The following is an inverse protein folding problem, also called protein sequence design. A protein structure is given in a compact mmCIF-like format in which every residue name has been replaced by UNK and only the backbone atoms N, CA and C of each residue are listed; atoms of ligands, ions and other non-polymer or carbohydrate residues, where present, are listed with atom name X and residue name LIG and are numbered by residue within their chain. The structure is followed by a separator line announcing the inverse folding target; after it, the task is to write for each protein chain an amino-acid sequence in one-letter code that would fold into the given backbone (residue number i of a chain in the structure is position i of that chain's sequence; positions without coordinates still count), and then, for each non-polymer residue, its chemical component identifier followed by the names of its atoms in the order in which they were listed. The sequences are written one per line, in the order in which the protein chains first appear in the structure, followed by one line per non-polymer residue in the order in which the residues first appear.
data_IF_258730799404
#
_entry.id   IF_258730799404
#
_cell.length_a   1.000
_cell.length_b   1.000
_cell.length_c   1.000
_cell.angle_alpha   90.00
_cell.angle_beta   90.00
_cell.angle_gamma   90.00
#
_symmetry.space_group_name_H-M   'P 1'
#
loop_
_entity.id
_entity.type
_entity.pdbx_description
1 polymer ?
#
# COMPACT_ATOMS: atom_id res chain seq x y z
N UNK A 1 20.69 -24.42 10.83
CA UNK A 1 20.23 -23.16 10.56
C UNK A 1 19.95 -23.56 9.17
N UNK A 2 18.76 -23.32 8.42
CA UNK A 2 18.00 -23.89 7.35
C UNK A 2 19.33 -22.49 6.11
N UNK A 3 18.98 -24.06 5.15
CA UNK A 3 20.11 -23.39 3.94
C UNK A 3 19.70 -22.18 3.03
N UNK A 4 18.66 -21.89 3.16
CA UNK A 4 17.95 -20.08 3.14
C UNK A 4 18.39 -19.21 3.83
N UNK A 5 18.70 -19.68 4.49
CA UNK A 5 19.06 -18.46 5.55
C UNK A 5 20.57 -18.05 6.15
N UNK A 6 21.40 -18.44 4.88
CA UNK A 6 23.00 -18.53 4.95
C UNK A 6 23.41 -16.89 4.74
N UNK A 7 24.42 -16.23 5.36
CA UNK A 7 24.78 -15.16 4.99
C UNK A 7 25.27 -15.08 3.60
N UNK A 8 26.20 -16.04 3.43
CA UNK A 8 26.78 -15.98 2.16
C UNK A 8 25.70 -16.11 1.16
N UNK A 9 24.59 -16.30 1.35
CA UNK A 9 23.35 -16.43 0.08
C UNK A 9 23.07 -14.90 -0.30
N UNK A 10 22.89 -14.17 1.23
CA UNK A 10 21.96 -12.70 0.76
C UNK A 10 22.91 -11.69 1.17
N UNK A 11 24.03 -12.07 1.59
CA UNK A 11 24.65 -10.45 1.82
C UNK A 11 25.86 -10.58 1.14
N UNK A 12 26.87 -9.51 1.14
CA UNK A 12 27.96 -9.08 0.24
C UNK A 12 28.85 -10.35 0.60
N UNK A 13 29.68 -10.36 0.25
CA UNK A 13 31.31 -11.43 0.24
C UNK A 13 32.07 -11.12 1.38
N UNK A 14 32.46 -11.54 2.57
CA UNK A 14 32.57 -10.97 3.83
C UNK A 14 31.86 -10.67 4.73
N UNK A 15 30.51 -10.80 4.56
CA UNK A 15 29.54 -9.81 5.69
C UNK A 15 28.87 -11.35 5.99
N UNK A 16 28.58 -11.18 7.55
CA UNK A 16 28.13 -12.45 7.90
C UNK A 16 26.98 -11.68 9.14
N UNK A 17 25.56 -12.25 9.82
CA UNK A 17 24.32 -12.14 10.63
C UNK A 17 25.68 -11.26 11.50
N UNK A 18 26.19 -11.64 12.22
CA UNK A 18 27.13 -11.47 12.91
C UNK A 18 27.68 -10.24 13.19
N UNK A 19 28.07 -9.36 12.06
CA UNK A 19 28.43 -8.31 11.89
C UNK A 19 27.44 -7.30 12.44
N UNK A 20 26.49 -7.67 12.18
CA UNK A 20 25.03 -6.77 12.45
C UNK A 20 25.05 -7.14 13.73
N UNK A 21 24.24 -8.24 14.30
CA UNK A 21 23.60 -8.31 15.47
C UNK A 21 24.96 -7.72 16.61
N UNK A 22 26.07 -7.89 16.60
CA UNK A 22 26.76 -7.55 17.78
C UNK A 22 26.90 -5.67 17.57
N UNK A 23 26.60 -5.13 16.62
CA UNK A 23 26.71 -3.89 16.65
C UNK A 23 25.16 -3.11 17.11
N UNK A 24 24.18 -3.74 18.21
CA UNK A 24 23.18 -3.11 18.79
C UNK A 24 23.38 -2.75 19.67
N UNK A 25 24.41 -2.22 20.04
CA UNK A 25 24.79 -1.68 21.35
C UNK A 25 24.60 -0.16 21.80
N UNK A 26 24.26 0.77 20.57
CA UNK A 26 23.67 2.20 21.01
C UNK A 26 22.36 2.17 20.87
N UNK A 27 21.65 2.91 22.52
CA UNK A 27 20.30 3.16 22.58
C UNK A 27 19.84 4.12 21.90
N UNK A 28 18.53 3.73 21.31
CA UNK A 28 17.80 4.18 20.42
C UNK A 28 18.16 3.62 18.92
N UNK A 29 18.85 2.61 18.54
CA UNK A 29 19.34 1.86 17.55
C UNK A 29 19.12 0.58 17.41
N UNK A 30 19.23 0.09 16.16
CA UNK A 30 19.07 -1.24 15.83
C UNK A 30 19.59 -1.96 14.58
N UNK A 31 19.69 -3.36 14.90
CA UNK A 31 19.26 -3.69 13.48
C UNK A 31 18.56 -4.70 13.32
N UNK A 32 18.08 -4.91 12.16
CA UNK A 32 17.05 -6.16 11.85
C UNK A 32 17.40 -7.51 12.21
N UNK A 33 16.25 -8.01 12.59
CA UNK A 33 16.64 -9.73 12.94
C UNK A 33 14.91 -10.04 12.53
N UNK A 34 15.25 -11.33 12.39
CA UNK A 34 14.28 -12.15 11.39
C UNK A 34 12.72 -12.13 12.95
N UNK A 35 13.23 -12.59 14.04
CA UNK A 35 12.52 -12.25 15.21
C UNK A 35 11.21 -11.24 15.46
N UNK A 36 12.25 -10.34 15.10
CA UNK A 36 11.51 -8.89 14.76
C UNK A 36 9.90 -9.06 13.57
N UNK A 37 10.16 -9.71 13.11
CA UNK A 37 8.89 -10.05 12.10
C UNK A 37 7.63 -10.51 12.92
N UNK A 38 8.24 -11.19 14.05
CA UNK A 38 6.71 -10.99 15.44
C UNK A 38 6.39 -9.55 15.89
N UNK A 39 6.88 -8.42 15.86
CA UNK A 39 6.35 -7.07 16.20
C UNK A 39 5.28 -6.52 14.87
N UNK A 40 5.81 -7.50 13.65
CA UNK A 40 4.33 -7.32 12.38
C UNK A 40 3.44 -8.03 12.74
N UNK A 41 3.84 -9.18 13.13
CA UNK A 41 2.20 -10.05 13.50
C UNK A 41 1.72 -9.86 14.49
N UNK A 42 2.04 -9.00 15.70
CA UNK A 42 1.63 -8.40 17.03
C UNK A 42 1.06 -7.30 16.56
N UNK A 43 1.70 -6.24 16.26
CA UNK A 43 1.21 -4.90 15.92
C UNK A 43 -0.48 -5.28 14.15
N UNK A 44 0.15 -6.47 13.88
CA UNK A 44 -1.32 -6.98 12.70
C UNK A 44 -2.36 -7.34 13.45
N UNK A 45 -2.24 -7.98 14.58
CA UNK A 45 -3.06 -8.85 15.65
C UNK A 45 -3.84 -7.35 16.34
N UNK A 46 -3.04 -6.46 16.88
CA UNK A 46 -3.67 -5.12 17.14
C UNK A 46 -4.34 -4.53 16.54
N UNK A 47 -4.04 -4.18 15.18
CA UNK A 47 -4.79 -3.65 14.01
C UNK A 47 -6.20 -4.25 13.66
N UNK A 48 -6.53 -5.46 13.85
CA UNK A 48 -7.42 -6.46 13.37
C UNK A 48 -8.76 -6.01 14.58
N UNK A 49 -8.34 -6.14 15.77
CA UNK A 49 -9.03 -5.74 17.03
C UNK A 49 -9.22 -4.43 17.29
N UNK A 50 -8.32 -3.36 16.66
CA UNK A 50 -8.60 -1.86 16.44
C UNK A 50 -9.66 -1.86 15.84
N UNK A 51 -9.51 -2.39 14.35
CA UNK A 51 -10.62 -2.73 13.45
C UNK A 51 -11.98 -3.11 14.20
N UNK A 52 -12.11 -4.32 14.91
CA UNK A 52 -13.27 -4.82 15.19
C UNK A 52 -13.58 -4.09 16.23
N UNK A 53 -12.97 -3.03 17.23
CA UNK A 53 -13.97 -2.44 17.85
C UNK A 53 -14.04 -0.76 17.60
N UNK A 54 -13.36 -0.23 17.03
CA UNK A 54 -13.90 0.81 16.49
C UNK A 54 -14.53 1.33 15.20
N UNK A 55 -14.55 0.11 14.42
CA UNK A 55 -15.89 0.25 13.31
C UNK A 55 -17.43 0.06 14.11
N UNK A 56 -16.92 -0.79 14.70
CA UNK A 56 -18.87 -1.42 15.30
C UNK A 56 -19.00 -0.04 16.38
N UNK A 57 -18.13 0.25 17.55
CA UNK A 57 -18.22 1.41 18.51
C UNK A 57 -18.18 3.12 18.37
N UNK A 58 -17.29 3.15 17.21
CA UNK A 58 -17.25 4.68 16.69
C UNK A 58 -17.33 4.69 15.51
N UNK A 59 -17.20 4.18 14.50
CA UNK A 59 -17.45 5.11 13.33
C UNK A 59 -18.68 4.55 12.40
N UNK A 60 -19.44 3.42 12.86
CA UNK A 60 -20.76 3.44 12.65
C UNK A 60 -21.47 3.85 13.14
N UNK A 61 -21.81 4.31 14.69
CA UNK A 61 -22.71 5.40 15.48
C UNK A 61 -22.31 6.35 14.88
N UNK A 62 -21.06 6.85 14.58
CA UNK A 62 -21.20 8.46 14.19
C UNK A 62 -21.36 8.91 12.62
N UNK A 63 -21.49 7.64 12.20
CA UNK A 63 -21.85 7.65 10.64
C UNK A 63 -23.69 7.72 10.54
N UNK A 64 -24.08 7.22 11.33
CA UNK A 64 -25.47 7.04 11.83
C UNK A 64 -26.00 8.37 12.63
N UNK A 65 -25.19 8.81 13.18
CA UNK A 65 -25.41 10.57 13.86
C UNK A 65 -25.35 11.32 12.82
N UNK A 66 -23.92 11.45 11.94
CA UNK A 66 -23.76 12.45 10.84
C UNK A 66 -25.04 12.40 9.93
N UNK A 67 -25.28 11.05 9.75
CA UNK A 67 -26.95 10.82 8.64
C UNK A 67 -28.19 12.00 8.75
N UNK A 68 -28.30 13.08 8.07
CA UNK A 68 -29.46 13.65 7.91
C UNK A 68 -30.72 13.09 7.14
N UNK A 69 -30.25 12.02 6.56
CA UNK A 69 -31.47 10.90 6.21
C UNK A 69 -32.64 10.57 6.54
N UNK A 70 -33.67 10.70 6.47
CA UNK A 70 -34.71 9.85 7.51
C UNK A 70 -34.59 8.63 7.44
N UNK A 71 -35.13 7.83 8.44
CA UNK A 71 -35.06 6.12 8.53
C UNK A 71 -35.87 5.69 7.32
N UNK A 72 -35.48 4.40 6.84
CA UNK A 72 -36.00 4.13 5.67
C UNK A 72 -37.09 2.93 5.99
N UNK A 73 -38.57 3.23 5.47
CA UNK A 73 -39.62 2.57 5.86
C UNK A 73 -39.44 1.37 5.70
N UNK A 74 -39.01 0.72 4.81
CA UNK A 74 -38.80 -0.89 4.45
C UNK A 74 -37.73 -1.27 4.88
N UNK A 75 -38.08 -2.87 5.19
CA UNK A 75 -36.72 -3.75 5.64
C UNK A 75 -35.52 -3.63 4.90
N UNK A 76 -35.72 -3.85 3.60
CA UNK A 76 -34.70 -4.04 3.00
C UNK A 76 -33.94 -2.41 2.62
N UNK A 77 -34.75 -1.15 2.54
CA UNK A 77 -33.98 0.16 3.07
C UNK A 77 -33.36 0.42 4.02
N UNK A 78 -33.60 -0.31 5.35
CA UNK A 78 -32.70 -0.45 6.44
C UNK A 78 -31.51 -1.49 6.23
N UNK A 79 -31.67 -2.67 5.62
CA UNK A 79 -30.25 -3.08 5.25
C UNK A 79 -29.50 -2.80 4.56
N UNK A 80 -30.13 -2.00 3.79
CA UNK A 80 -28.89 -1.01 2.33
C UNK A 80 -28.29 0.22 3.26
N UNK A 81 -29.27 0.59 3.88
CA UNK A 81 -28.95 2.22 4.65
C UNK A 81 -27.40 1.18 5.92
N UNK A 82 -27.55 0.32 6.57
CA UNK A 82 -26.82 -0.37 7.04
C UNK A 82 -25.00 -0.75 6.57
N UNK A 83 -25.58 -1.36 5.29
CA UNK A 83 -24.24 -1.78 4.15
C UNK A 83 -23.64 -0.66 4.14
N UNK A 84 -24.48 0.50 3.76
CA UNK A 84 -24.04 1.68 3.45
C UNK A 84 -22.64 2.23 3.98
N UNK A 85 -23.07 2.40 5.53
CA UNK A 85 -22.73 3.21 6.56
C UNK A 85 -21.13 2.83 7.23
N UNK A 86 -21.57 0.86 7.10
CA UNK A 86 -20.14 0.08 7.36
C UNK A 86 -19.20 0.21 6.18
N UNK A 87 -19.68 0.03 5.22
CA UNK A 87 -18.78 0.30 4.02
C UNK A 87 -17.88 1.68 4.11
N UNK A 88 -18.93 2.97 4.43
CA UNK A 88 -18.29 3.95 5.10
C UNK A 88 -17.27 4.46 6.08
N UNK A 89 -17.81 3.44 7.00
CA UNK A 89 -17.11 3.37 8.17
C UNK A 89 -15.56 2.48 8.17
N UNK A 90 -15.71 2.01 7.38
CA UNK A 90 -14.75 1.21 6.95
C UNK A 90 -13.60 2.09 5.91
N UNK A 91 -14.01 2.99 4.84
CA UNK A 91 -13.26 3.99 3.99
C UNK A 91 -12.80 5.09 5.25
N UNK A 92 -13.51 5.45 6.15
CA UNK A 92 -12.88 6.42 6.56
C UNK A 92 -11.79 5.51 7.78
N UNK A 93 -11.86 4.64 8.80
CA UNK A 93 -10.85 4.07 9.06
C UNK A 93 -9.49 3.64 8.39
N UNK A 94 -9.91 3.45 7.21
CA UNK A 94 -8.59 3.19 6.33
C UNK A 94 -8.29 4.65 6.40
N UNK A 95 -8.90 5.82 5.57
CA UNK A 95 -8.10 7.12 5.58
C UNK A 95 -7.71 7.90 6.67
N UNK A 96 -8.20 7.30 7.96
CA UNK A 96 -7.45 7.81 8.83
C UNK A 96 -5.91 7.15 9.17
N UNK A 97 -6.29 6.13 9.00
CA UNK A 97 -4.96 5.26 9.21
C UNK A 97 -3.95 5.63 8.49
N UNK A 98 -4.44 5.84 6.94
CA UNK A 98 -3.40 6.34 5.84
C UNK A 98 -3.02 7.34 6.29
N UNK A 99 -3.59 8.18 6.67
CA UNK A 99 -3.32 10.25 6.91
C UNK A 99 -2.18 9.80 7.70
N UNK A 100 -2.68 9.26 9.15
CA UNK A 100 -1.59 9.22 10.21
C UNK A 100 -0.12 8.73 9.53
N UNK A 101 -0.22 7.31 8.95
CA UNK A 101 0.71 6.80 8.45
C UNK A 101 1.65 7.62 7.99
N UNK A 102 1.03 8.17 6.40
CA UNK A 102 1.38 9.29 5.96
C UNK A 102 2.38 10.46 6.16
N UNK A 103 1.33 10.79 7.42
CA UNK A 103 2.25 12.06 8.02
C UNK A 103 3.37 11.79 9.41
N UNK A 104 3.05 10.75 9.89
CA UNK A 104 4.44 10.02 10.72
C UNK A 104 5.44 9.53 10.05
N UNK A 105 5.43 8.98 8.59
CA UNK A 105 6.53 8.27 7.62
C UNK A 105 6.83 9.43 7.14
N UNK A 106 6.26 10.33 6.68
CA UNK A 106 7.53 11.98 5.81
C UNK A 106 7.82 12.72 7.08
N UNK A 107 7.52 12.42 8.39
CA UNK A 107 7.83 13.04 9.64
C UNK A 107 9.61 12.33 10.02
N UNK A 108 9.24 11.00 10.06
CA UNK A 108 10.64 10.31 9.87
C UNK A 108 11.43 10.20 9.26
N UNK A 109 11.13 9.70 7.83
CA UNK A 109 12.16 9.70 6.80
C UNK A 109 12.42 11.16 6.63
N UNK A 110 11.97 12.31 6.51
CA UNK A 110 12.35 13.58 5.99
C UNK A 110 13.89 14.23 7.29
N UNK A 111 13.72 13.18 8.48
CA UNK A 111 15.26 13.28 9.08
C UNK A 111 16.17 12.48 8.62
N UNK A 112 16.03 11.76 7.72
CA UNK A 112 16.95 10.80 6.81
C UNK A 112 17.64 11.33 5.68
N UNK A 113 19.13 10.81 5.24
CA UNK A 113 19.76 11.35 4.09
C UNK A 113 19.32 10.77 3.14
N UNK A 114 18.12 9.28 2.84
CA UNK A 114 17.72 8.67 2.05
C UNK A 114 16.39 9.59 1.37
N UNK A 115 16.22 10.11 1.98
CA UNK A 115 14.90 11.11 1.13
C UNK A 115 15.50 12.15 0.44
N UNK A 116 16.29 12.63 0.61
CA UNK A 116 17.48 13.88 -0.47
C UNK A 116 17.79 13.17 -1.07
N UNK A 117 18.89 12.31 -1.03
CA UNK A 117 19.59 11.29 -1.88
C UNK A 117 19.54 9.60 -1.55
N UNK A 118 18.72 9.26 -2.78
CA UNK A 118 18.37 7.87 -3.27
C UNK A 118 19.59 6.71 -2.84
N UNK A 119 20.69 7.19 -3.23
CA UNK A 119 21.79 6.47 -3.05
C UNK A 119 22.33 5.83 -1.58
N UNK A 120 21.83 6.79 -0.79
CA UNK A 120 22.17 6.42 0.49
C UNK A 120 21.35 5.27 1.15
N UNK A 121 20.40 4.83 0.02
CA UNK A 121 20.31 3.56 0.05
C UNK A 121 20.53 2.56 0.37
N UNK A 122 21.83 2.97 -0.62
CA UNK A 122 22.67 1.41 -1.02
C UNK A 122 24.54 1.59 -0.26
N UNK A 123 24.73 2.66 0.08
CA UNK A 123 25.90 3.45 0.24
C UNK A 123 26.11 2.56 1.77
N UNK A 124 27.08 1.85 1.35
CA UNK A 124 27.22 0.70 3.10
C UNK A 124 26.45 -0.01 3.42
N UNK A 125 25.66 -0.23 3.11
CA UNK A 125 24.38 -1.67 2.66
C UNK A 125 25.33 -3.15 3.29
N UNK A 126 24.74 -3.59 4.05
CA UNK A 126 23.99 -3.73 5.20
C UNK A 126 24.06 -3.16 6.27
N UNK A 127 24.97 -2.44 6.81
CA UNK A 127 25.24 -1.55 8.15
C UNK A 127 24.61 -0.33 8.25
N UNK A 128 23.45 -0.44 8.19
CA UNK A 128 22.86 0.68 8.52
C UNK A 128 21.90 0.44 9.34
N UNK A 129 22.20 0.95 10.84
CA UNK A 129 21.39 1.30 12.28
C UNK A 129 20.10 2.15 11.51
N UNK A 130 19.02 1.29 12.85
CA UNK A 130 17.24 1.43 12.12
C UNK A 130 17.14 2.53 13.34
N UNK A 131 16.78 3.59 13.67
CA UNK A 131 16.04 4.25 15.04
C UNK A 131 14.99 3.37 14.92
N UNK A 132 14.71 3.65 16.26
CA UNK A 132 13.80 2.33 16.94
C UNK A 132 12.55 3.26 16.08
N UNK A 133 11.98 4.77 16.55
CA UNK A 133 10.98 4.95 15.43
C UNK A 133 10.89 4.65 14.81
N UNK A 134 11.64 4.77 13.37
CA UNK A 134 11.73 3.83 12.36
C UNK A 134 11.33 2.47 11.92
N UNK A 135 11.57 1.53 13.16
CA UNK A 135 11.57 0.30 13.54
C UNK A 135 9.89 -0.02 13.47
N UNK A 136 9.47 1.02 14.72
CA UNK A 136 7.97 1.03 14.97
C UNK A 136 7.10 1.30 13.44
N UNK A 137 7.49 2.13 13.06
CA UNK A 137 6.53 2.77 11.77
C UNK A 137 6.66 1.27 10.90
N UNK A 138 8.07 0.93 10.18
CA UNK A 138 7.96 -0.76 9.87
C UNK A 138 7.13 -1.39 10.04
N UNK A 139 7.25 -2.14 11.61
CA UNK A 139 6.53 -2.89 11.80
C UNK A 139 4.83 -2.62 11.90
N UNK A 140 4.52 -1.65 12.05
CA UNK A 140 3.15 -1.30 12.18
C UNK A 140 2.73 -0.95 10.67
N UNK A 141 3.25 -0.64 10.07
CA UNK A 141 2.73 -0.58 8.38
C UNK A 141 3.00 -2.22 7.57
N UNK A 142 3.79 -3.04 8.03
CA UNK A 142 3.48 -4.89 7.73
C UNK A 142 2.61 -5.06 8.61
N UNK A 143 2.04 -4.52 9.96
CA UNK A 143 1.24 -5.26 10.40
C UNK A 143 -0.14 -5.03 10.05
N UNK A 144 -0.22 -3.10 9.47
CA UNK A 144 -1.69 -2.84 8.59
C UNK A 144 -2.17 -4.26 7.56
N UNK A 145 -0.92 -4.49 6.55
CA UNK A 145 -1.01 -5.22 5.38
C UNK A 145 -1.18 -6.63 5.81
N UNK A 146 -0.82 -7.51 7.37
CA UNK A 146 -1.53 -8.63 8.01
C UNK A 146 -2.96 -8.22 7.82
N UNK A 147 -3.34 -6.88 8.22
CA UNK A 147 -5.04 -6.97 8.52
C UNK A 147 -5.79 -6.86 7.58
N UNK A 148 -4.77 -6.23 6.67
CA UNK A 148 -5.69 -6.18 5.33
C UNK A 148 -5.80 -7.32 4.49
N UNK A 149 -5.04 -8.41 4.78
CA UNK A 149 -5.20 -10.16 3.97
C UNK A 149 -5.89 -10.58 4.95
N UNK A 150 -6.19 -10.46 6.38
CA UNK A 150 -7.51 -10.87 7.11
C UNK A 150 -8.19 -10.37 7.21
N UNK A 151 -8.62 -8.90 6.62
CA UNK A 151 -10.14 -8.42 5.82
C UNK A 151 -10.59 -9.23 4.86
N UNK A 152 -9.46 -9.02 3.80
CA UNK A 152 -10.25 -9.53 2.45
C UNK A 152 -10.52 -10.79 2.71
N UNK A 153 -9.74 -11.72 3.62
CA UNK A 153 -10.16 -13.07 3.38
C UNK A 153 -11.22 -13.89 4.05
N UNK A 154 -11.55 -12.93 5.69
CA UNK A 154 -12.47 -13.40 6.25
C UNK A 154 -13.74 -11.99 6.90
N UNK A 155 -14.00 -11.04 5.82
CA UNK A 155 -14.38 -9.99 6.79
C UNK A 155 -15.10 -9.27 5.60
N UNK A 156 -14.12 -8.72 4.45
CA UNK A 156 -14.24 -7.68 3.79
C UNK A 156 -15.35 -8.96 2.40
N UNK A 157 -16.22 -8.01 1.43
CA UNK A 157 -16.71 -8.50 0.88
C UNK A 157 -16.46 -8.86 -0.97
N UNK A 158 -16.07 -9.96 -1.47
CA UNK A 158 -15.44 -10.14 -2.84
C UNK A 158 -15.61 -9.48 -3.62
N UNK A 159 -14.48 -8.73 -4.12
CA UNK A 159 -14.89 -7.55 -5.34
C UNK A 159 -13.94 -8.20 -6.52
N UNK A 160 -14.39 -7.58 -7.65
CA UNK A 160 -13.77 -7.72 -8.85
C UNK A 160 -12.33 -8.06 -9.00
N UNK A 161 -11.43 -7.39 -8.45
CA UNK A 161 -9.90 -7.20 -8.31
C UNK A 161 -9.69 -8.25 -7.28
N UNK A 162 -10.24 -8.97 -6.45
CA UNK A 162 -9.87 -9.60 -5.78
C UNK A 162 -8.39 -10.67 -5.23
N UNK A 163 -8.32 -11.36 -6.36
CA UNK A 163 -7.06 -12.24 -6.61
C UNK A 163 -5.77 -11.12 -7.24
N UNK A 164 -6.24 -10.09 -7.78
CA UNK A 164 -5.22 -8.86 -7.66
C UNK A 164 -4.81 -8.32 -6.44
N UNK A 165 -5.76 -7.97 -5.82
CA UNK A 165 -5.21 -7.62 -4.08
C UNK A 165 -5.06 -8.38 -3.13
N UNK A 166 -5.10 -9.76 -3.57
CA UNK A 166 -4.65 -10.61 -2.72
C UNK A 166 -3.12 -10.82 -2.75
N UNK A 167 -3.23 -11.16 -4.45
CA UNK A 167 -1.15 -11.34 -4.61
C UNK A 167 -0.57 -9.63 -4.37
N UNK A 168 -1.27 -9.17 -4.98
CA UNK A 168 -0.37 -7.33 -3.93
C UNK A 168 -0.37 -7.59 -2.86
N UNK A 169 -1.26 -7.81 -1.51
CA UNK A 169 -0.74 -8.01 -0.26
C UNK A 169 0.03 -8.89 -0.43
N UNK A 170 0.20 -10.23 -0.66
CA UNK A 170 1.63 -11.09 -0.17
C UNK A 170 3.23 -10.70 -0.87
N UNK A 171 2.72 -9.92 -2.57
CA UNK A 171 3.97 -9.13 -2.76
C UNK A 171 4.32 -8.16 -1.89
N UNK A 172 3.49 -7.58 -1.26
CA UNK A 172 3.81 -6.38 -0.63
C UNK A 172 4.11 -6.53 1.10
N UNK A 173 3.62 -7.94 1.54
CA UNK A 173 4.59 -8.93 2.97
C UNK A 173 5.40 -8.93 2.65
N UNK A 174 5.96 -9.81 1.40
CA UNK A 174 7.44 -10.40 0.88
C UNK A 174 8.40 -9.50 0.88
N UNK A 175 8.11 -8.26 -0.01
CA UNK A 175 9.19 -7.09 0.23
C UNK A 175 9.15 -6.46 1.56
N UNK A 176 8.15 -6.27 2.54
CA UNK A 176 7.99 -5.60 3.68
C UNK A 176 9.49 -6.66 4.55
N UNK A 177 8.92 -7.77 4.37
CA UNK A 177 9.44 -8.82 5.32
C UNK A 177 10.75 -9.07 4.94
N UNK A 178 11.62 -8.98 3.36
CA UNK A 178 12.30 -9.33 2.89
C UNK A 178 13.54 -8.29 3.29
N UNK A 179 12.85 -7.07 2.83
CA UNK A 179 13.88 -5.57 2.84
C UNK A 179 13.82 -5.63 4.42
N UNK A 180 13.17 -5.61 5.46
CA UNK A 180 13.36 -5.25 6.98
C UNK A 180 14.92 -6.83 6.83
N UNK A 181 14.22 -7.69 7.08
CA UNK A 181 15.61 -8.92 7.23
C UNK A 181 17.31 -8.26 6.95
N UNK A 182 16.79 -7.94 5.29
CA UNK A 182 18.30 -7.85 4.48
C UNK A 182 18.48 -6.26 4.70
N UNK A 183 18.24 -5.79 5.95
CA UNK A 183 18.31 -4.41 6.36
C UNK A 183 18.16 -3.31 4.94
N UNK A 184 17.60 -3.40 4.42
CA UNK A 184 17.11 -2.14 3.01
C UNK A 184 15.32 -1.73 3.38
N UNK A 185 15.55 -1.45 4.64
CA UNK A 185 14.90 -0.68 5.00
C UNK A 185 14.29 0.90 4.99
N UNK A 186 15.51 1.26 4.37
CA UNK A 186 15.77 3.08 3.47
C UNK A 186 15.00 2.86 2.86
N UNK A 187 15.25 2.10 1.49
CA UNK A 187 14.29 2.05 0.44
C UNK A 187 12.49 1.83 0.68
N UNK A 188 12.81 1.05 1.35
CA UNK A 188 11.31 0.37 1.93
C UNK A 188 10.67 1.62 2.38
N UNK A 189 11.40 2.17 3.27
CA UNK A 189 10.32 3.54 4.37
C UNK A 189 9.58 4.58 2.90
N UNK A 190 10.72 4.90 1.94
CA UNK A 190 10.51 5.57 1.04
C UNK A 190 9.25 4.77 -0.51
N UNK A 191 9.23 3.51 -0.43
CA UNK A 191 7.82 2.81 -0.81
C UNK A 191 6.91 2.90 -0.10
N UNK A 192 7.31 2.80 1.30
CA UNK A 192 5.86 2.66 1.97
C UNK A 192 4.91 4.23 2.00
N UNK A 193 6.12 5.61 2.28
CA UNK A 193 5.25 7.02 2.55
C UNK A 193 4.87 7.22 1.06
N UNK A 194 5.44 6.96 0.06
CA UNK A 194 4.95 7.53 -1.45
C UNK A 194 3.73 6.27 -1.92
N UNK A 195 3.03 5.40 -1.02
CA UNK A 195 2.28 4.67 -1.55
C UNK A 195 1.23 5.08 -0.75
N UNK A 196 1.01 5.53 0.68
CA UNK A 196 0.15 5.98 1.39
C UNK A 196 -0.83 7.08 1.10
N UNK A 197 0.16 8.00 0.16
CA UNK A 197 -0.40 9.16 -0.56
C UNK A 197 -1.71 8.85 -1.50
N UNK A 198 -1.65 8.24 -2.39
CA UNK A 198 -2.64 7.93 -3.08
C UNK A 198 -4.05 7.01 -2.39
N UNK A 199 -3.55 6.49 -1.38
CA UNK A 199 -4.84 5.16 -0.91
C UNK A 199 -5.58 6.59 0.01
N UNK A 200 -5.13 7.70 0.72
CA UNK A 200 -5.87 8.68 1.05
C UNK A 200 -6.95 8.92 0.61
N UNK A 201 -6.50 9.33 -0.71
CA UNK A 201 -7.32 10.19 -1.83
C UNK A 201 -8.55 8.81 -1.79
N UNK A 202 -8.07 7.74 -2.40
CA UNK A 202 -9.32 6.61 -2.69
C UNK A 202 -10.31 6.40 -1.86
N UNK A 203 -9.90 6.55 -0.16
CA UNK A 203 -10.58 6.26 1.07
C UNK A 203 -11.52 7.27 1.05
N UNK A 204 -11.37 8.68 0.82
CA UNK A 204 -11.93 9.39 0.97
C UNK A 204 -13.05 9.60 -0.28
N UNK A 205 -12.11 9.29 -1.57
CA UNK A 205 -13.29 9.24 -2.87
C UNK A 205 -14.30 8.23 -2.35
N UNK A 206 -14.66 6.94 -1.77
CA UNK A 206 -15.42 5.85 -1.91
C UNK A 206 -16.54 6.55 -0.54
N UNK A 207 -16.01 7.63 0.15
CA UNK A 207 -17.07 8.20 1.07
C UNK A 207 -17.98 9.65 0.52
N UNK A 208 -17.01 10.29 -0.31
CA UNK A 208 -17.71 11.34 -1.29
C UNK A 208 -18.33 10.64 -2.19
N UNK A 209 -18.53 9.35 -2.70
CA UNK A 209 -19.65 8.55 -3.73
C UNK A 209 -20.72 8.40 -2.69
N UNK A 210 -20.52 7.85 -1.74
CA UNK A 210 -21.67 7.50 -0.93
C UNK A 210 -22.57 8.46 -0.04
N UNK A 211 -21.72 9.40 -0.18
CA UNK A 211 -22.45 10.88 0.17
C UNK A 211 -23.20 11.71 -1.10
N UNK A 212 -22.93 11.10 -2.02
CA UNK A 212 -23.24 11.75 -3.32
C UNK A 212 -23.09 13.37 -3.41
N UNK A 213 -21.81 13.25 -3.06
CA UNK A 213 -20.88 14.95 -3.41
C UNK A 213 -20.48 15.00 -5.12
N UNK A 214 -21.26 14.70 -5.57
CA UNK A 214 -20.42 14.71 -7.37
C UNK A 214 -19.58 15.72 -7.24
N UNK A 215 -19.48 16.66 -7.22
CA UNK A 215 -18.71 17.97 -7.50
C UNK A 215 -17.03 17.35 -6.58
N UNK A 216 -17.21 17.08 -5.24
CA UNK A 216 -16.09 17.09 -4.60
C UNK A 216 -15.52 15.39 -5.24
N UNK A 217 -16.46 14.91 -5.76
CA UNK A 217 -16.11 13.42 -5.95
C UNK A 217 -14.97 13.65 -7.16
N UNK A 218 -15.57 14.30 -7.87
CA UNK A 218 -15.05 14.80 -9.01
C UNK A 218 -13.22 15.21 -8.90
N UNK A 219 -12.94 16.49 -8.04
CA UNK A 219 -12.05 16.98 -7.80
C UNK A 219 -11.51 15.64 -7.14
N UNK A 220 -11.44 15.27 -6.06
CA UNK A 220 -10.90 14.10 -5.40
C UNK A 220 -10.73 12.99 -6.39
N UNK A 221 -11.41 12.84 -7.60
CA UNK A 221 -10.54 11.73 -8.38
C UNK A 221 -9.53 12.43 -9.09
N UNK A 222 -9.75 13.47 -9.34
CA UNK A 222 -8.88 14.04 -10.22
C UNK A 222 -7.60 14.33 -9.56
N UNK A 223 -7.57 14.44 -8.08
CA UNK A 223 -6.56 14.08 -7.07
C UNK A 223 -5.55 12.61 -7.03
N UNK A 224 -6.65 11.41 -7.27
CA UNK A 224 -5.92 10.45 -7.22
C UNK A 224 -5.64 9.83 -8.56
N UNK A 225 -6.17 10.64 -9.45
CA UNK A 225 -4.89 10.67 -11.15
C UNK A 225 -3.88 11.45 -10.67
N UNK A 226 -3.51 12.54 -10.53
CA UNK A 226 -2.69 13.08 -10.44
C UNK A 226 -1.36 12.14 -9.26
N UNK A 227 -1.73 12.17 -8.16
CA UNK A 227 -1.08 11.74 -6.95
C UNK A 227 -0.58 10.16 -7.73
N UNK A 228 -1.53 9.22 -8.12
CA UNK A 228 -0.76 7.76 -8.66
C UNK A 228 -0.13 8.22 -9.67
N UNK A 229 -0.11 8.96 -10.73
CA UNK A 229 1.03 8.94 -11.90
C UNK A 229 2.09 9.23 -10.86
N UNK A 230 2.30 10.83 -10.68
CA UNK A 230 3.41 10.76 -9.45
C UNK A 230 3.84 9.40 -9.05
N UNK A 231 3.23 8.98 -7.93
CA UNK A 231 3.75 8.16 -6.86
C UNK A 231 4.07 6.60 -7.85
N UNK A 232 3.20 6.24 -8.36
CA UNK A 232 3.16 4.62 -8.96
C UNK A 232 4.10 4.44 -10.21
N UNK A 233 3.55 5.78 -11.37
CA UNK A 233 4.00 5.81 -12.24
C UNK A 233 5.33 6.33 -12.95
N UNK A 234 5.74 7.21 -12.12
CA UNK A 234 6.97 8.25 -12.12
C UNK A 234 8.12 8.14 -10.75
N UNK A 235 7.86 8.25 -9.66
CA UNK A 235 8.47 7.85 -8.68
C UNK A 235 8.94 6.86 -8.30
N UNK A 236 8.02 5.43 -8.55
CA UNK A 236 8.41 4.48 -7.95
C UNK A 236 9.09 3.39 -9.42
N UNK A 237 8.72 3.45 -10.73
CA UNK A 237 9.73 3.38 -11.63
C UNK A 237 10.98 3.74 -11.74
N UNK A 238 10.79 5.38 -11.82
CA UNK A 238 12.22 6.27 -12.25
C UNK A 238 12.91 6.46 -11.06
N UNK A 239 12.68 6.47 -9.86
CA UNK A 239 13.34 6.79 -8.46
C UNK A 239 13.81 5.29 -7.89
N UNK A 240 13.10 4.92 -7.70
CA UNK A 240 12.60 3.27 -6.83
C UNK A 240 13.66 2.64 -7.24
N UNK A 241 13.12 2.05 -8.56
CA UNK A 241 13.23 0.60 -9.44
C UNK A 241 14.85 0.92 -9.88
N UNK A 242 14.88 2.34 -10.60
CA UNK A 242 15.70 2.67 -11.42
C UNK A 242 17.05 2.70 -10.12
N UNK A 243 17.14 2.74 -8.70
CA UNK A 243 18.11 3.08 -8.08
C UNK A 243 18.69 1.44 -7.51
N UNK A 244 17.41 0.51 -7.65
CA UNK A 244 17.54 -0.68 -7.52
C UNK A 244 18.63 -1.08 -8.68
N UNK A 245 18.22 -1.01 -9.35
CA UNK A 245 18.99 -1.64 -10.87
C UNK A 245 20.30 -1.33 -10.77
N UNK A 246 20.81 0.47 -10.91
CA UNK A 246 22.00 0.66 -11.13
C UNK A 246 22.33 1.20 -10.03
N UNK A 247 21.94 1.82 -8.67
CA UNK A 247 22.59 2.61 -8.18
C UNK A 247 23.17 1.33 -7.00
N UNK A 248 22.37 0.42 -6.51
CA UNK A 248 22.22 -0.44 -5.88
C UNK A 248 23.34 -1.67 -6.17
N UNK A 249 23.67 -2.35 -7.78
CA UNK A 249 25.03 -2.96 -7.79
C UNK A 249 26.43 -2.31 -8.05
N UNK A 250 26.38 -0.84 -8.37
CA UNK A 250 27.23 0.08 -8.35
C UNK A 250 27.79 0.51 -7.02
N UNK A 251 27.13 0.16 -5.84
CA UNK A 251 27.72 0.86 -4.71
C UNK A 251 27.67 -0.45 -3.76
N UNK A 252 27.28 -1.87 -3.87
CA UNK A 252 27.19 -3.16 -2.78
C UNK A 252 28.17 -3.77 -3.63
N UNK A 253 28.64 -4.03 -4.80
CA UNK A 253 29.80 -4.61 -5.03
C UNK A 253 30.03 -4.62 -6.30
N UNK A 254 30.71 -4.34 -7.10
CA UNK A 254 31.73 -3.68 -8.31
C UNK A 254 31.50 -4.44 -9.11
N UNK A 255 32.00 -5.45 -8.82
CA UNK A 255 31.60 -6.79 -10.01
C UNK A 255 30.67 -7.57 -9.95
N UNK A 256 29.20 -6.93 -9.62
CA UNK A 256 27.96 -7.40 -9.84
C UNK A 256 27.50 -7.43 -11.20
N UNK A 257 26.62 -9.02 -11.53
CA UNK A 257 25.83 -9.04 -12.41
C UNK A 257 24.58 -9.57 -11.95
N UNK A 258 23.53 -8.79 -13.45
CA UNK A 258 22.25 -9.26 -12.94
C UNK A 258 22.47 -10.61 -13.21
N UNK A 259 22.55 -11.37 -14.06
CA UNK A 259 22.43 -11.85 -15.19
C UNK A 259 23.16 -13.48 -14.43
N UNK A 260 23.99 -13.56 -13.21
CA UNK A 260 25.16 -14.45 -12.60
C UNK A 260 24.00 -15.03 -11.34
N UNK A 261 23.24 -15.61 -11.77
CA UNK A 261 22.07 -15.56 -10.98
C UNK A 261 22.79 -16.72 -9.30
N UNK A 262 23.72 -17.15 -9.48
CA UNK A 262 24.94 -17.96 -8.51
C UNK A 262 25.70 -16.88 -7.93
N UNK A 263 25.86 -15.55 -8.21
CA UNK A 263 26.61 -14.70 -7.49
C UNK A 263 25.92 -14.16 -6.33
N UNK A 264 26.79 -13.62 -5.19
CA UNK A 264 26.57 -13.11 -4.19
C UNK A 264 26.47 -11.94 -4.38
N UNK A 265 25.61 -10.73 -3.22
CA UNK A 265 24.63 -11.04 -2.47
C UNK A 265 23.18 -11.06 -3.39
N UNK A 266 22.08 -12.18 -3.28
CA UNK A 266 21.21 -12.68 -3.94
C UNK A 266 19.63 -11.49 -3.59
N UNK A 267 19.93 -11.04 -2.49
CA UNK A 267 19.13 -9.73 -1.93
C UNK A 267 18.16 -8.95 -2.88
N UNK A 268 19.59 -7.68 -3.62
CA UNK A 268 19.03 -7.16 -4.55
C UNK A 268 18.16 -7.76 -5.65
N UNK A 269 18.69 -8.92 -5.91
CA UNK A 269 17.65 -9.53 -6.90
C UNK A 269 16.26 -9.68 -6.63
N UNK A 270 16.30 -10.07 -5.46
CA UNK A 270 14.82 -10.77 -5.16
C UNK A 270 14.23 -9.79 -4.90
N UNK A 271 14.40 -8.53 -4.23
CA UNK A 271 13.83 -7.43 -4.27
C UNK A 271 12.96 -6.71 -5.16
N UNK A 272 14.41 -6.79 -6.70
CA UNK A 272 14.29 -6.32 -8.11
C UNK A 272 12.96 -6.82 -8.58
N UNK A 273 12.60 -8.32 -8.35
CA UNK A 273 11.87 -9.23 -9.30
C UNK A 273 10.28 -8.64 -8.31
N UNK A 274 10.11 -8.65 -6.93
CA UNK A 274 9.04 -8.27 -6.92
C UNK A 274 8.53 -7.28 -6.70
N UNK A 275 9.48 -5.81 -6.28
CA UNK A 275 9.24 -4.69 -7.21
C UNK A 275 8.58 -4.48 -8.38
N UNK A 276 9.62 -5.58 -9.20
CA UNK A 276 8.89 -5.13 -10.72
C UNK A 276 7.54 -5.97 -11.00
N UNK A 277 6.71 -7.10 -10.70
CA UNK A 277 5.90 -7.55 -9.79
C UNK A 277 4.64 -6.62 -9.27
N UNK A 278 5.03 -5.73 -8.58
CA UNK A 278 4.21 -4.97 -7.81
C UNK A 278 4.19 -3.67 -9.10
N UNK A 279 4.97 -3.43 -9.85
CA UNK A 279 5.11 -2.61 -10.83
C UNK A 279 3.67 -2.70 -11.76
N UNK A 280 4.08 -3.79 -12.23
CA UNK A 280 3.19 -4.48 -12.89
C UNK A 280 1.41 -4.20 -12.08
N UNK A 281 1.38 -4.58 -11.75
CA UNK A 281 -0.08 -4.33 -11.03
C UNK A 281 -0.17 -2.73 -10.72
N UNK A 282 0.33 -2.03 -10.57
CA UNK A 282 0.36 -0.71 -10.55
C UNK A 282 0.15 -0.13 -11.99
N UNK A 283 0.38 -0.67 -12.96
CA UNK A 283 0.13 -0.37 -14.10
C UNK A 283 -1.06 -1.38 -14.84
N UNK A 284 -1.77 -2.50 -14.34
CA UNK A 284 -3.29 -3.02 -14.44
C UNK A 284 -4.41 -2.00 -13.63
N UNK A 285 -3.92 -1.63 -12.70
CA UNK A 285 -4.65 -0.18 -12.05
C UNK A 285 -4.68 0.65 -12.58
N UNK A 286 -3.77 1.42 -13.17
CA UNK A 286 -3.83 2.56 -13.81
C UNK A 286 -4.72 2.65 -14.88
N UNK A 287 -4.47 1.64 -15.81
CA UNK A 287 -5.07 1.34 -16.47
C UNK A 287 -6.88 1.27 -16.25
N UNK A 288 -7.05 0.71 -15.20
CA UNK A 288 -8.30 1.10 -14.79
C UNK A 288 -9.24 2.12 -14.84
N UNK A 289 -7.74 3.36 -13.63
CA UNK A 289 -7.95 4.48 -13.54
C UNK A 289 -9.00 5.62 -14.89
N UNK A 290 -7.73 5.28 -15.52
CA UNK A 290 -7.68 5.84 -16.51
C UNK A 290 -8.80 5.68 -17.87
N UNK A 291 -9.21 4.18 -17.33
CA UNK A 291 -10.60 3.96 -17.95
C UNK A 291 -12.18 4.23 -18.13
N UNK A 292 -12.22 4.66 -16.35
CA UNK A 292 -13.08 5.18 -15.66
C UNK A 292 -13.00 7.16 -15.99
N UNK A 293 -11.83 7.37 -16.11
CA UNK A 293 -11.55 8.90 -16.42
C UNK A 293 -12.00 9.15 -17.39
N UNK A 294 -12.00 8.49 -18.69
CA UNK A 294 -12.64 8.26 -20.09
C UNK A 294 -13.92 8.40 -20.24
N UNK A 295 -14.43 7.11 -19.57
CA UNK A 295 -15.58 6.79 -19.53
C UNK A 295 -16.56 8.04 -18.73
N UNK A 296 -15.74 8.58 -17.81
CA UNK A 296 -16.21 9.85 -17.19
C UNK A 296 -16.61 10.73 -18.47
N UNK A 297 -15.77 11.38 -18.98
CA UNK A 297 -15.67 12.54 -19.84
C UNK A 297 -16.52 12.31 -20.88
N UNK A 298 -16.44 10.78 -21.32
CA UNK A 298 -17.40 10.55 -22.95
C UNK A 298 -18.86 10.58 -22.21
N UNK A 299 -19.28 10.28 -21.41
CA UNK A 299 -20.43 9.22 -20.87
C UNK A 299 -21.68 9.90 -19.63
N UNK A 300 -20.46 10.71 -19.16
CA UNK A 300 -20.76 12.00 -18.21
C UNK A 300 -21.11 10.85 -16.78
N UNK A 301 -20.72 9.33 -16.58
CA UNK A 301 -21.17 8.69 -15.46
C UNK A 301 -19.55 8.40 -14.80
N UNK A 302 -19.42 9.30 -13.43
CA UNK A 302 -18.27 8.48 -12.48
C UNK A 302 -18.58 7.30 -11.98
N UNK A 303 -17.92 5.86 -12.43
CA UNK A 303 -18.45 4.82 -12.13
C UNK A 303 -17.32 4.10 -11.81
N UNK A 304 -17.15 3.77 -10.69
CA UNK A 304 -16.16 2.92 -10.20
C UNK A 304 -16.11 1.29 -10.66
N UNK A 305 -15.60 0.96 -11.88
CA UNK A 305 -14.90 0.12 -12.08
C UNK A 305 -14.64 -1.27 -11.23
N UNK A 306 -14.44 -1.32 -10.25
CA UNK A 306 -13.80 -1.67 -8.74
C UNK A 306 -14.89 -2.22 -8.08
N UNK A 307 -15.90 -1.77 -7.94
CA UNK A 307 -17.17 -1.97 -7.19
C UNK A 307 -18.37 -1.99 -8.01
N UNK A 308 -17.91 -3.13 -9.46
CA UNK A 308 -19.04 -3.99 -9.91
C UNK A 308 -19.69 -5.03 -9.62
N UNK A 309 -20.50 -4.46 -8.47
CA UNK A 309 -21.65 -5.57 -8.12
C UNK A 309 -22.55 -4.61 -7.34
N UNK A 310 -22.61 -2.90 -7.02
CA UNK A 310 -23.97 -2.43 -7.05
C UNK A 310 -24.67 -2.56 -8.36
N UNK A 311 -25.78 -3.45 -8.34
CA UNK A 311 -26.26 -3.82 -9.21
C UNK A 311 -27.08 -2.08 -10.19
N UNK A 312 -27.08 -1.11 -9.38
CA UNK A 312 -27.62 -0.02 -9.85
C UNK A 312 -26.43 0.49 -10.48
N UNK A 313 -25.00 0.19 -10.57
CA UNK A 313 -23.76 0.49 -10.99
C UNK A 313 -23.75 0.17 -12.54
N UNK A 314 -23.58 -1.18 -12.44
CA UNK A 314 -23.61 -1.60 -14.38
C UNK A 314 -24.95 -1.19 -15.17
N UNK A 315 -25.85 -0.87 -14.44
CA UNK A 315 -27.46 -0.62 -14.94
C UNK A 315 -27.15 0.58 -15.10
N UNK A 316 -26.74 1.59 -14.68
CA UNK A 316 -26.83 3.36 -14.39
C UNK A 316 -25.36 2.96 -16.15
N UNK A 317 -23.92 2.54 -15.91
CA UNK A 317 -23.11 2.42 -17.48
C UNK A 317 -23.51 2.43 -18.66
N UNK A 318 -24.74 0.60 -18.80
CA UNK A 318 -25.29 0.76 -19.39
C UNK A 318 -26.10 1.50 -20.13
N UNK A 319 -27.24 2.12 -19.19
CA UNK A 319 -28.19 2.87 -19.57
C UNK A 319 -27.36 4.05 -20.46
N UNK A 320 -26.17 4.64 -19.91
CA UNK A 320 -25.30 6.07 -19.97
C UNK A 320 -24.67 5.65 -21.68
N UNK A 321 -24.15 4.30 -21.49
CA UNK A 321 -23.89 4.30 -22.64
C UNK A 321 -24.96 3.92 -24.13
N UNK A 322 -25.99 3.86 -24.03
CA UNK A 322 -27.35 3.21 -24.90
C UNK A 322 -27.67 5.32 -25.10
N UNK A 323 -28.04 5.86 -24.29
CA UNK A 323 -28.09 7.32 -24.50
C UNK A 323 -26.97 8.17 -25.10
N UNK A 324 -25.88 7.58 -25.45
CA UNK A 324 -24.73 8.49 -26.26
C UNK A 324 -24.96 7.55 -27.36
N UNK A 325 -25.16 6.29 -27.64
CA UNK A 325 -25.24 5.50 -28.98
C UNK A 325 -26.17 6.34 -29.51
N UNK A 326 -27.83 6.63 -28.89
CA UNK A 326 -28.59 6.91 -29.57
C UNK A 326 -28.51 8.32 -29.81
N UNK A 327 -27.45 9.56 -29.32
CA UNK A 327 -27.69 10.55 -30.30
C UNK A 327 -26.27 10.84 -31.12
N UNK A 328 -25.92 9.65 -31.37
CA UNK A 328 -25.27 9.42 -32.59
C UNK A 328 -25.28 8.68 -33.62
N UNK A 329 -26.78 8.14 -33.59
CA UNK A 329 -27.52 7.50 -34.65
C UNK A 329 -28.89 8.78 -35.14
#
# INVERSE_FOLDING_TARGET
MFWWWDAEYWLPRGVSWADMYNKTTEPGFMYPHYSHLWMTVLTGISLIIYRLVFENYVFVPLAYFLSRKNPPETRQGVLDREKKYTRMAECAMRALYYTLSFCSGLYLVSNESHFYDITECWRKWPFHPIPTTIAWYYWIQGGFYISLVFGILFLDAKRSDFWQMLVHHFITLALVGISWIMNMSRVGTLILVSHDAVDILIDVGKILRYEQLDTALAICFAGVLIVWVATRLVYYPFWIIRSVWFDAPALIQDDYEWLNFSQQPQAPRFIMFLLTALLVLHIFWAYILFKIAYDTVKYGVVDDVREDFDENSAVNREKAKNQEKSKDD
#
